data_IF_529712465083
#
_entry.id   IF_529712465083
#
_cell.length_a   1.000
_cell.length_b   1.000
_cell.length_c   1.000
_cell.angle_alpha   90.00
_cell.angle_beta   90.00
_cell.angle_gamma   90.00
#
_symmetry.space_group_name_H-M   'P 1'
#
loop_
_entity.id
_entity.type
_entity.pdbx_description
1 polymer ?
#
# COMPACT_ATOMS: atom_id res chain seq x y z
N UNK A 1 23.98 47.10 -20.75
CA UNK A 1 23.37 46.94 -19.54
C UNK A 1 22.66 45.96 -19.13
N UNK A 2 23.34 45.20 -18.60
CA UNK A 2 22.66 43.64 -18.26
C UNK A 2 22.36 43.86 -16.59
N UNK A 3 21.21 43.29 -16.42
CA UNK A 3 21.10 43.64 -14.70
C UNK A 3 21.18 42.01 -14.58
N UNK A 4 21.59 41.74 -13.28
CA UNK A 4 22.22 40.48 -12.54
C UNK A 4 21.43 40.40 -11.62
N UNK A 5 20.28 39.79 -12.03
CA UNK A 5 19.11 39.53 -10.61
C UNK A 5 19.69 38.19 -9.91
N UNK A 6 20.51 38.16 -8.74
CA UNK A 6 20.88 37.19 -7.95
C UNK A 6 19.64 36.80 -7.27
N UNK A 7 19.14 35.41 -7.38
CA UNK A 7 18.21 34.77 -6.60
C UNK A 7 18.88 34.44 -5.47
N UNK A 8 18.81 34.40 -4.26
CA UNK A 8 18.85 34.16 -2.82
C UNK A 8 18.12 32.83 -2.52
N UNK A 9 18.72 31.58 -3.01
CA UNK A 9 18.44 30.63 -2.62
C UNK A 9 18.39 30.45 -0.75
N UNK A 10 16.71 30.81 -0.85
CA UNK A 10 16.90 30.47 0.62
C UNK A 10 16.43 28.95 0.85
N UNK A 11 17.31 28.64 1.82
CA UNK A 11 17.46 27.47 2.21
C UNK A 11 16.79 26.72 2.94
N UNK A 12 14.85 26.54 2.90
CA UNK A 12 14.47 26.19 2.98
C UNK A 12 14.44 24.19 2.91
N UNK A 13 14.67 23.72 4.13
CA UNK A 13 14.66 22.37 4.37
C UNK A 13 13.06 21.93 4.14
N UNK A 14 12.84 20.93 2.69
CA UNK A 14 12.37 20.86 2.29
C UNK A 14 11.21 19.69 2.85
N UNK A 15 10.29 19.74 3.10
CA UNK A 15 9.37 18.69 3.53
C UNK A 15 9.72 17.18 2.76
N UNK A 16 10.19 17.16 1.78
CA UNK A 16 10.33 15.92 1.23
C UNK A 16 11.71 14.58 1.82
N UNK A 17 12.38 15.18 2.62
CA UNK A 17 13.36 14.32 2.84
C UNK A 17 12.78 13.73 4.48
N UNK A 18 11.42 13.72 5.41
CA UNK A 18 11.49 13.36 6.28
C UNK A 18 10.83 11.31 6.49
N UNK A 19 9.95 11.37 5.06
CA UNK A 19 8.93 10.61 4.36
C UNK A 19 9.62 9.69 3.26
N UNK A 20 9.78 8.43 3.54
CA UNK A 20 10.43 7.12 2.93
C UNK A 20 9.36 7.87 1.26
N UNK A 21 10.02 7.74 0.18
CA UNK A 21 9.75 8.05 -1.46
C UNK A 21 8.45 6.88 -1.48
N UNK A 22 7.55 6.00 -1.28
CA UNK A 22 7.02 5.21 -1.26
C UNK A 22 5.71 5.62 -0.22
N UNK A 23 5.65 6.26 0.73
CA UNK A 23 4.48 7.19 1.37
C UNK A 23 4.43 8.39 0.50
N UNK A 24 5.04 9.13 -0.68
CA UNK A 24 4.95 10.38 -1.11
C UNK A 24 4.48 9.51 -2.60
N UNK A 25 5.03 8.57 -3.05
CA UNK A 25 4.55 8.27 -4.39
C UNK A 25 2.81 7.97 -4.39
N UNK A 26 2.35 7.68 -3.76
CA UNK A 26 0.94 7.09 -3.42
C UNK A 26 0.05 8.19 -2.48
N UNK A 27 0.64 9.35 -1.97
CA UNK A 27 0.10 10.27 -1.96
C UNK A 27 -0.28 11.54 -3.11
N UNK A 28 0.51 11.39 -3.91
CA UNK A 28 0.74 12.40 -5.18
C UNK A 28 -0.09 11.54 -6.13
N UNK A 29 -0.61 10.00 -6.20
CA UNK A 29 -1.16 9.47 -6.97
C UNK A 29 -2.78 10.02 -6.43
N UNK A 30 -2.62 9.86 -5.32
CA UNK A 30 -4.45 9.95 -4.46
C UNK A 30 -4.37 11.22 -4.90
N UNK A 31 -3.51 12.52 -4.91
CA UNK A 31 -3.81 13.82 -4.90
C UNK A 31 -3.99 14.10 -6.43
N UNK A 32 -3.37 13.51 -7.25
CA UNK A 32 -3.59 13.65 -8.46
C UNK A 32 -5.58 13.40 -8.97
N UNK A 33 -5.84 11.99 -8.55
CA UNK A 33 -7.48 11.61 -8.23
C UNK A 33 -7.81 12.91 -7.69
N UNK A 34 -7.72 13.33 -6.39
CA UNK A 34 -8.91 14.24 -5.40
C UNK A 34 -8.97 15.58 -6.99
N UNK A 35 -7.28 15.77 -7.78
CA UNK A 35 -7.39 17.33 -8.34
C UNK A 35 -8.22 16.91 -9.24
N UNK A 36 -8.31 15.74 -10.57
CA UNK A 36 -8.72 16.12 -11.23
C UNK A 36 -10.39 15.07 -11.17
N UNK A 37 -10.38 14.64 -10.15
CA UNK A 37 -12.23 14.72 -9.77
C UNK A 37 -13.04 15.76 -9.22
N UNK A 38 -12.33 16.91 -8.95
CA UNK A 38 -12.87 18.35 -9.33
C UNK A 38 -13.93 19.05 -9.60
N UNK A 39 -13.51 18.16 -11.07
CA UNK A 39 -14.44 19.22 -12.71
C UNK A 39 -15.92 18.48 -12.69
N UNK A 40 -16.26 16.94 -11.51
CA UNK A 40 -17.39 16.51 -12.22
C UNK A 40 -18.01 16.57 -10.64
N UNK A 41 -17.83 17.36 -9.59
CA UNK A 41 -19.14 17.76 -8.39
C UNK A 41 -19.99 18.40 -8.99
N UNK A 42 -21.26 17.54 -9.48
CA UNK A 42 -22.76 18.58 -9.54
C UNK A 42 -22.71 18.35 -8.04
N UNK A 43 -23.30 19.46 -7.65
CA UNK A 43 -23.70 19.60 -6.13
C UNK A 43 -25.33 18.69 -5.58
N UNK A 44 -24.21 17.25 -4.98
CA UNK A 44 -25.39 16.48 -4.89
C UNK A 44 -25.27 16.22 -2.86
N UNK A 45 -27.03 16.72 -2.20
CA UNK A 45 -27.06 16.42 -1.33
C UNK A 45 -26.14 16.07 -0.12
N UNK A 46 -25.62 16.36 1.39
CA UNK A 46 -24.52 15.89 2.34
C UNK A 46 -25.69 14.59 2.36
N UNK A 47 -25.03 13.57 2.12
CA UNK A 47 -25.74 12.32 3.04
C UNK A 47 -24.79 11.91 4.06
N UNK A 48 -25.49 12.02 5.02
CA UNK A 48 -24.89 12.13 6.71
C UNK A 48 -24.20 10.51 6.36
N UNK A 49 -22.94 10.40 7.09
CA UNK A 49 -21.49 9.76 7.16
C UNK A 49 -22.44 8.20 8.30
N UNK A 50 -22.63 7.02 7.27
CA UNK A 50 -23.57 5.85 7.88
C UNK A 50 -22.76 5.81 9.25
N UNK A 51 -23.25 5.47 10.63
CA UNK A 51 -22.61 5.55 11.79
C UNK A 51 -21.19 4.38 11.90
N UNK A 52 -20.17 4.64 12.64
CA UNK A 52 -19.26 3.66 12.73
C UNK A 52 -19.97 2.30 13.00
N UNK A 53 -19.74 1.34 12.34
CA UNK A 53 -19.81 -0.19 12.82
C UNK A 53 -19.24 -0.32 13.96
N UNK A 54 -19.67 -1.02 15.26
CA UNK A 54 -19.14 -1.33 16.34
C UNK A 54 -17.43 -1.63 16.04
N UNK A 55 -17.06 -1.20 16.47
CA UNK A 55 -15.79 -1.29 16.41
C UNK A 55 -14.95 -2.66 16.66
N UNK A 56 -15.23 -3.52 17.03
CA UNK A 56 -14.50 -4.72 17.43
C UNK A 56 -13.47 -4.60 17.63
N UNK A 57 -13.13 -4.97 18.75
CA UNK A 57 -11.71 -4.91 19.78
C UNK A 57 -10.78 -5.45 18.57
N UNK A 58 -9.46 -5.47 18.77
CA UNK A 58 -8.23 -5.85 18.62
C UNK A 58 -8.12 -7.16 19.18
N UNK A 59 -8.63 -7.99 18.11
CA UNK A 59 -8.27 -9.61 17.88
C UNK A 59 -9.83 -10.08 17.58
N UNK A 60 -10.92 -9.62 16.91
CA UNK A 60 -12.00 -10.02 16.79
C UNK A 60 -12.06 -10.59 15.57
N UNK A 61 -13.01 -11.49 15.38
CA UNK A 61 -13.20 -12.58 14.74
C UNK A 61 -14.17 -12.45 13.80
N UNK A 62 -14.17 -13.00 12.18
CA UNK A 62 -15.49 -12.87 11.13
C UNK A 62 -15.36 -11.66 10.70
N UNK A 63 -16.12 -11.11 9.72
CA UNK A 63 -16.07 -10.23 8.60
C UNK A 63 -17.36 -9.73 8.22
N UNK A 64 -18.33 -8.55 8.31
CA UNK A 64 -19.23 -7.61 8.17
C UNK A 64 -19.58 -8.38 6.64
N UNK A 65 -21.06 -7.35 6.26
CA UNK A 65 -21.09 -7.73 4.76
C UNK A 65 -19.98 -7.05 3.93
N UNK A 66 -19.59 -7.92 2.89
CA UNK A 66 -18.89 -7.12 2.18
C UNK A 66 -19.19 -5.65 0.78
N UNK A 67 -18.47 -5.13 0.82
CA UNK A 67 -18.52 -3.47 0.55
C UNK A 67 -17.83 -3.61 -0.87
N UNK A 68 -17.53 -2.83 -1.81
CA UNK A 68 -17.12 -2.30 -3.04
C UNK A 68 -16.41 -1.15 -2.91
N UNK A 69 -15.09 -1.28 -3.53
CA UNK A 69 -14.24 -0.34 -3.98
C UNK A 69 -14.27 0.92 -4.28
N UNK A 70 -13.53 1.71 -5.26
CA UNK A 70 -14.17 2.98 -6.10
C UNK A 70 -14.34 2.45 -7.56
N UNK A 71 -13.96 1.26 -7.62
CA UNK A 71 -14.12 0.65 -9.12
C UNK A 71 -15.11 -0.38 -9.01
N UNK A 72 -15.46 -0.61 -7.91
CA UNK A 72 -16.09 -2.09 -8.16
C UNK A 72 -16.06 -3.35 -7.43
N UNK A 73 -14.86 -3.30 -7.04
CA UNK A 73 -14.35 -4.84 -6.36
C UNK A 73 -14.78 -5.15 -5.52
N UNK A 74 -15.30 -6.27 -5.20
CA UNK A 74 -15.36 -6.51 -3.91
C UNK A 74 -14.40 -6.58 -2.82
N UNK A 75 -14.40 -6.09 -1.81
CA UNK A 75 -14.09 -5.61 -0.74
C UNK A 75 -14.56 -6.65 0.61
N UNK A 76 -14.12 -7.86 1.36
CA UNK A 76 -14.79 -7.86 2.55
C UNK A 76 -14.20 -6.83 3.77
N UNK A 77 -14.95 -7.24 4.95
CA UNK A 77 -14.72 -6.18 5.93
C UNK A 77 -14.48 -6.70 7.42
N UNK A 78 -13.13 -6.89 7.66
CA UNK A 78 -13.10 -7.81 8.43
C UNK A 78 -13.46 -7.08 9.94
N UNK A 79 -14.04 -8.04 11.01
CA UNK A 79 -14.17 -7.38 12.09
C UNK A 79 -12.94 -6.37 13.14
N UNK A 80 -12.05 -7.46 12.80
CA UNK A 80 -10.96 -6.47 12.91
C UNK A 80 -10.20 -5.41 12.46
N UNK A 81 -10.49 -4.33 12.60
CA UNK A 81 -9.53 -3.07 11.94
C UNK A 81 -8.44 -3.61 11.27
N UNK A 82 -7.23 -4.48 11.94
CA UNK A 82 -5.78 -4.82 10.95
C UNK A 82 -6.11 -6.05 10.42
N UNK A 83 -7.18 -6.69 9.72
CA UNK A 83 -7.51 -7.35 9.34
C UNK A 83 -7.62 -9.05 9.75
N UNK A 84 -7.78 -9.78 9.38
CA UNK A 84 -8.00 -11.07 9.55
C UNK A 84 -7.16 -12.17 8.70
N UNK A 85 -6.36 -12.70 8.79
CA UNK A 85 -5.50 -13.91 8.01
C UNK A 85 -6.41 -15.02 7.75
N UNK A 86 -5.84 -15.28 6.60
CA UNK A 86 -6.27 -16.66 6.12
C UNK A 86 -6.33 -18.01 6.29
N UNK A 87 -6.65 -19.00 6.48
CA UNK A 87 -5.88 -20.22 7.06
C UNK A 87 -5.31 -20.69 5.72
N UNK A 88 -3.83 -21.27 5.95
CA UNK A 88 -2.75 -21.09 5.05
C UNK A 88 -2.33 -22.49 4.20
N UNK A 89 -2.24 -22.84 3.25
CA UNK A 89 -2.31 -23.99 2.56
C UNK A 89 -0.92 -23.67 1.73
N UNK A 90 0.20 -24.93 2.73
CA UNK A 90 1.44 -24.22 1.71
C UNK A 90 1.45 -25.59 0.40
N UNK A 91 0.75 -26.19 -0.01
CA UNK A 91 1.01 -27.28 -0.89
C UNK A 91 0.00 -26.14 -1.82
N UNK A 92 -0.31 -24.80 -2.04
CA UNK A 92 -0.59 -24.54 -2.74
C UNK A 92 0.33 -22.81 -3.31
N UNK A 93 1.48 -23.10 -2.90
CA UNK A 93 3.04 -22.01 -3.01
C UNK A 93 3.58 -22.62 -4.03
N UNK A 94 3.93 -21.63 -4.71
CA UNK A 94 5.19 -21.92 -5.94
C UNK A 94 6.34 -22.16 -5.05
N UNK A 95 7.29 -22.55 -6.20
CA UNK A 95 8.49 -23.46 -5.67
C UNK A 95 9.74 -22.60 -6.72
N UNK A 96 11.18 -22.18 -6.43
CA UNK A 96 11.40 -21.80 -7.05
C UNK A 96 12.32 -22.96 -8.46
N UNK A 97 11.49 -24.13 -8.63
CA UNK A 97 11.36 -24.74 -10.01
C UNK A 97 10.34 -24.54 -10.53
N UNK A 98 9.22 -24.38 -10.44
CA UNK A 98 8.04 -23.53 -10.71
C UNK A 98 7.87 -22.76 -12.23
N UNK A 99 7.67 -23.07 -13.21
CA UNK A 99 7.76 -22.30 -14.53
C UNK A 99 7.34 -20.95 -14.52
N UNK A 100 6.23 -20.71 -13.74
CA UNK A 100 5.15 -19.37 -13.09
C UNK A 100 6.07 -19.14 -12.14
N UNK A 101 7.21 -19.18 -11.48
CA UNK A 101 7.73 -18.87 -9.91
C UNK A 101 7.71 -17.21 -9.75
N UNK A 102 8.03 -16.53 -10.65
CA UNK A 102 7.89 -14.96 -10.71
C UNK A 102 6.73 -14.50 -11.21
N UNK A 103 5.79 -15.06 -11.75
CA UNK A 103 4.13 -15.02 -12.49
C UNK A 103 3.49 -15.30 -12.40
N UNK A 104 3.08 -15.78 -10.81
CA UNK A 104 2.08 -16.69 -10.46
C UNK A 104 1.42 -15.52 -9.39
N UNK A 105 0.25 -15.67 -9.43
CA UNK A 105 -0.43 -14.92 -8.26
C UNK A 105 -0.31 -15.82 -6.75
N UNK A 106 -0.22 -15.07 -5.63
CA UNK A 106 -0.93 -16.15 -4.61
C UNK A 106 -2.06 -16.41 -3.99
N UNK A 107 -2.40 -17.89 -3.92
CA UNK A 107 -3.80 -18.45 -3.60
C UNK A 107 -4.51 -17.75 -3.31
N UNK A 108 -5.90 -17.88 -2.89
CA UNK A 108 -7.12 -17.25 -1.88
C UNK A 108 -7.14 -15.71 -2.79
N UNK A 109 -6.48 -14.77 -3.18
CA UNK A 109 -6.22 -13.37 -3.87
C UNK A 109 -7.38 -12.77 -4.44
N UNK A 110 -8.15 -14.44 -5.14
CA UNK A 110 -9.28 -14.00 -6.10
C UNK A 110 -10.66 -14.41 -5.19
N UNK A 111 -10.43 -15.53 -4.34
CA UNK A 111 -11.66 -15.49 -3.48
C UNK A 111 -12.23 -14.95 -2.45
N UNK A 112 -13.30 -14.97 -2.06
CA UNK A 112 -13.74 -14.07 -0.87
C UNK A 112 -13.17 -13.96 0.44
N UNK A 113 -12.77 -12.69 0.78
CA UNK A 113 -11.17 -12.22 2.03
C UNK A 113 -10.29 -12.30 1.76
N UNK A 114 -9.96 -12.55 0.41
CA UNK A 114 -8.30 -12.44 -0.51
C UNK A 114 -8.31 -10.86 -0.45
N UNK A 115 -9.41 -9.81 -0.36
CA UNK A 115 -8.96 -8.83 -0.40
C UNK A 115 -9.77 -8.01 0.53
N UNK A 116 -9.50 -7.20 1.88
CA UNK A 116 -10.25 -6.78 3.27
C UNK A 116 -9.73 -5.28 3.36
N UNK A 117 -10.92 -4.72 3.77
CA UNK A 117 -10.90 -3.46 4.66
C UNK A 117 -9.99 -2.79 5.30
N UNK A 118 -9.30 -2.79 5.58
CA UNK A 118 -7.93 -2.68 6.81
C UNK A 118 -7.52 -1.00 6.57
N UNK A 119 -8.17 -0.17 7.82
CA UNK A 119 -8.16 1.31 8.05
C UNK A 119 -7.94 1.60 6.70
N UNK A 120 -9.47 1.37 6.17
CA UNK A 120 -9.73 2.09 5.36
C UNK A 120 -9.22 1.97 3.97
N UNK A 121 -8.13 1.11 3.74
CA UNK A 121 -7.20 0.55 2.73
C UNK A 121 -7.84 -0.84 2.28
N UNK A 122 -8.16 -0.96 0.82
CA UNK A 122 -8.02 -2.51 0.41
C UNK A 122 -6.68 -3.32 0.12
N UNK A 123 -6.63 -4.24 0.92
CA UNK A 123 -4.88 -4.96 1.10
C UNK A 123 -5.26 -6.43 0.86
N UNK A 124 -4.78 -7.15 0.50
CA UNK A 124 -4.46 -8.38 0.18
C UNK A 124 -4.38 -9.83 0.84
N UNK A 125 -4.82 -10.51 1.24
CA UNK A 125 -5.06 -11.57 1.94
C UNK A 125 -4.41 -12.84 0.90
N UNK A 126 -4.02 -13.59 1.19
CA UNK A 126 -3.76 -15.03 0.69
C UNK A 126 -3.95 -16.25 1.43
N UNK A 127 -3.89 -17.42 0.92
CA UNK A 127 -4.12 -18.89 1.75
C UNK A 127 -2.65 -19.76 1.72
N UNK A 128 -1.93 -18.90 0.70
CA UNK A 128 -0.49 -19.28 0.69
C UNK A 128 0.37 -18.73 1.20
N UNK A 129 0.84 -17.49 0.67
CA UNK A 129 1.93 -16.91 1.06
C UNK A 129 1.67 -15.86 1.83
N UNK A 130 0.76 -16.11 2.92
CA UNK A 130 0.38 -14.83 4.17
C UNK A 130 -0.50 -13.99 4.14
N UNK A 131 -0.28 -12.94 4.77
CA UNK A 131 -0.16 -12.67 6.03
C UNK A 131 -0.61 -13.97 6.73
N UNK A 132 0.50 -14.27 7.64
CA UNK A 132 -0.15 -15.50 8.52
C UNK A 132 -1.04 -15.44 10.10
N UNK A 133 -0.38 -14.68 10.14
CA UNK A 133 -1.25 -13.83 11.66
C UNK A 133 -0.81 -12.51 11.71
N UNK A 134 -2.09 -11.44 12.08
CA UNK A 134 -1.68 -9.94 13.02
C UNK A 134 -1.06 -9.98 14.39
N UNK A 135 0.23 -9.28 14.22
CA UNK A 135 0.45 -9.27 15.57
C UNK A 135 -0.48 -8.36 16.70
N UNK A 136 0.36 -8.88 17.98
CA UNK A 136 -0.33 -7.57 19.39
C UNK A 136 -0.09 -6.26 18.63
N UNK A 137 0.60 -5.10 18.21
CA UNK A 137 0.15 -4.14 17.45
C UNK A 137 0.08 -3.84 16.12
N UNK A 138 -1.08 -5.12 15.85
CA UNK A 138 -1.80 -4.89 14.77
C UNK A 138 -0.79 -4.99 13.42
N UNK A 139 0.06 -5.60 13.08
CA UNK A 139 1.01 -5.92 12.37
C UNK A 139 0.81 -7.03 11.37
N UNK A 140 0.36 -6.59 9.90
CA UNK A 140 -0.14 -8.43 9.23
C UNK A 140 1.78 -9.12 9.05
N UNK A 141 2.23 -10.05 9.20
CA UNK A 141 3.24 -10.29 9.87
C UNK A 141 3.16 -11.89 8.89
N UNK A 142 4.44 -12.53 9.04
CA UNK A 142 4.40 -14.33 8.29
C UNK A 142 4.20 -14.30 7.30
N UNK A 143 5.03 -13.33 6.33
CA UNK A 143 4.74 -14.00 5.16
C UNK A 143 5.58 -14.61 4.51
N UNK A 144 5.37 -15.74 3.10
CA UNK A 144 6.44 -16.93 2.95
C UNK A 144 7.62 -15.87 2.27
N UNK A 145 9.01 -16.64 2.15
CA UNK A 145 9.75 -16.47 1.86
C UNK A 145 9.74 -16.48 0.13
N UNK A 146 9.18 -16.07 -1.08
CA UNK A 146 8.53 -16.53 -2.37
C UNK A 146 8.50 -15.25 -2.54
N UNK A 147 8.52 -14.98 -4.13
CA UNK A 147 8.03 -13.83 -4.95
C UNK A 147 6.59 -13.06 -4.31
N UNK A 148 5.61 -14.27 -4.69
CA UNK A 148 4.50 -14.41 -3.85
C UNK A 148 4.31 -13.36 -2.58
N UNK A 149 5.17 -14.24 -1.67
CA UNK A 149 4.83 -13.41 -0.36
C UNK A 149 5.37 -11.91 -0.16
N UNK A 150 6.15 -11.54 -1.13
CA UNK A 150 7.26 -10.19 -0.96
C UNK A 150 5.95 -9.45 -1.94
N UNK A 151 5.23 -9.92 -3.14
CA UNK A 151 4.40 -9.06 -3.15
C UNK A 151 3.11 -8.53 -2.47
N UNK A 152 2.76 -9.61 -1.86
CA UNK A 152 1.80 -9.16 -0.74
C UNK A 152 2.08 -8.42 0.56
N UNK A 153 3.58 -8.24 1.20
CA UNK A 153 3.84 -8.01 1.93
C UNK A 153 3.99 -6.24 1.21
N UNK A 154 4.84 -6.21 0.01
CA UNK A 154 5.06 -4.89 -0.68
C UNK A 154 3.36 -4.21 -0.48
N UNK A 155 2.22 -4.62 -0.69
CA UNK A 155 1.30 -3.86 -1.17
C UNK A 155 0.76 -4.24 0.22
N UNK A 156 0.43 -4.81 1.23
CA UNK A 156 -0.04 -4.67 2.70
C UNK A 156 1.10 -3.34 3.08
N UNK A 157 2.15 -3.40 3.46
CA UNK A 157 3.17 -2.78 4.16
C UNK A 157 2.38 -1.22 3.62
N UNK A 158 3.03 -1.04 1.86
CA UNK A 158 2.86 0.15 1.04
C UNK A 158 1.42 0.86 1.87
N UNK A 159 0.43 0.09 1.56
CA UNK A 159 -1.35 0.62 2.06
C UNK A 159 -1.71 0.62 3.49
N UNK A 160 -1.07 0.28 4.07
CA UNK A 160 -1.02 0.37 5.83
C UNK A 160 -0.29 1.56 6.23
N UNK A 161 0.65 1.88 5.34
CA UNK A 161 1.82 3.19 5.49
C UNK A 161 0.79 4.28 5.21
N UNK A 162 -0.08 4.43 4.07
CA UNK A 162 -0.73 5.27 3.51
C UNK A 162 -1.74 5.52 4.26
N UNK A 163 -2.97 4.42 4.65
CA UNK A 163 -3.13 4.33 5.70
C UNK A 163 -2.98 5.30 7.08
N UNK A 164 -2.23 4.94 7.72
CA UNK A 164 -1.87 5.20 8.95
C UNK A 164 -0.33 5.82 8.72
N UNK A 165 -0.32 6.83 8.98
CA UNK A 165 1.33 7.38 8.52
C UNK A 165 1.89 7.77 9.72
N UNK A 166 1.13 7.72 10.95
CA UNK A 166 1.59 8.40 12.20
C UNK A 166 1.89 6.55 13.04
N UNK A 167 1.68 5.33 12.26
CA UNK A 167 1.88 4.33 13.14
C UNK A 167 3.86 3.94 13.18
N UNK A 168 4.11 4.35 14.30
CA UNK A 168 5.10 3.90 14.79
C UNK A 168 5.66 2.84 14.70
N UNK A 169 5.30 1.49 15.15
CA UNK A 169 5.36 0.26 15.35
C UNK A 169 5.37 -0.66 13.89
N UNK A 170 4.67 0.10 13.23
CA UNK A 170 4.38 -0.25 11.72
C UNK A 170 5.81 0.19 10.81
N UNK A 171 6.43 1.86 10.59
CA UNK A 171 7.19 2.11 10.16
C UNK A 171 8.70 1.36 10.53
N UNK A 172 8.77 1.17 11.92
CA UNK A 172 10.45 0.57 12.46
C UNK A 172 10.35 -0.62 12.36
N UNK A 173 9.23 -1.51 11.85
CA UNK A 173 9.14 -3.13 11.87
C UNK A 173 9.31 -3.65 10.62
N UNK A 174 8.26 -2.99 10.00
CA UNK A 174 8.11 -3.20 8.53
C UNK A 174 8.65 -2.57 7.27
N UNK A 175 9.81 -1.60 7.84
CA UNK A 175 10.56 -0.51 7.20
C UNK A 175 11.71 -0.80 7.39
N UNK A 176 13.25 -0.42 6.44
CA UNK A 176 14.38 -1.08 6.84
C UNK A 176 14.79 0.37 6.79
N UNK A 177 14.46 1.42 7.69
CA UNK A 177 15.13 2.40 8.15
C UNK A 177 16.17 2.39 9.25
N UNK A 178 17.22 4.29 8.51
CA UNK A 178 17.84 4.49 9.52
C UNK A 178 17.91 4.83 10.39
N UNK A 179 18.80 5.30 11.53
CA UNK A 179 18.37 5.95 12.93
C UNK A 179 18.04 7.11 12.61
N UNK A 180 18.52 8.14 11.33
CA UNK A 180 18.54 9.36 10.89
C UNK A 180 17.13 9.69 10.80
N UNK A 181 16.58 8.51 9.85
CA UNK A 181 15.22 8.70 9.48
C UNK A 181 14.07 8.08 10.30
N UNK A 182 14.40 7.94 11.38
CA UNK A 182 13.66 7.40 12.77
C UNK A 182 13.87 8.56 13.82
N UNK A 183 14.55 9.74 13.73
CA UNK A 183 14.50 10.45 14.67
C UNK A 183 13.69 11.63 13.45
N UNK A 184 13.89 11.64 12.36
CA UNK A 184 13.10 12.74 11.31
C UNK A 184 11.79 12.57 11.65
N UNK A 185 11.36 11.18 11.46
CA UNK A 185 9.60 10.69 11.53
C UNK A 185 9.10 10.92 13.18
N UNK A 186 10.01 10.88 13.80
CA UNK A 186 9.21 10.92 15.43
C UNK A 186 9.44 12.08 15.61
N UNK A 187 10.11 13.47 15.05
CA UNK A 187 9.71 14.95 15.21
C UNK A 187 8.83 15.69 14.30
N UNK A 188 8.49 14.83 12.90
CA UNK A 188 7.04 14.65 12.40
C UNK A 188 6.18 14.96 13.17
N UNK A 189 6.03 13.45 13.29
CA UNK A 189 4.72 12.85 14.28
C UNK A 189 5.00 13.75 15.96
N UNK A 190 5.79 14.16 16.57
CA UNK A 190 6.01 14.97 17.25
C UNK A 190 5.23 16.35 17.00
N UNK A 191 5.47 16.86 15.60
CA UNK A 191 4.93 18.72 15.10
C UNK A 191 3.70 18.15 14.93
N UNK A 192 3.11 17.12 15.09
CA UNK A 192 1.59 16.80 14.41
C UNK A 192 1.58 16.70 13.11
N UNK A 193 2.50 16.49 12.13
CA UNK A 193 2.52 16.80 10.67
C UNK A 193 2.10 14.90 10.25
N UNK A 194 1.93 14.18 10.82
CA UNK A 194 1.32 12.73 10.76
C UNK A 194 0.30 12.25 11.47
N UNK A 195 -0.94 11.87 10.96
CA UNK A 195 -2.16 11.45 11.41
C UNK A 195 -2.25 9.96 11.62
N UNK A 196 -2.38 9.91 12.90
CA UNK A 196 -2.35 7.88 13.24
C UNK A 196 -3.65 7.31 12.14
N UNK A 197 -4.34 7.99 11.77
CA UNK A 197 -5.01 7.64 10.80
C UNK A 197 -5.43 8.91 9.72
N UNK A 198 -5.19 8.41 8.22
CA UNK A 198 -5.87 9.16 7.46
C UNK A 198 -7.57 9.25 7.40
N UNK A 199 -8.03 10.28 6.94
CA UNK A 199 -9.33 10.17 7.24
C UNK A 199 -10.30 9.69 5.91
N UNK A 200 -11.52 9.16 6.28
CA UNK A 200 -12.15 8.16 4.91
C UNK A 200 -11.89 8.87 3.41
N UNK A 201 -12.17 10.35 3.06
CA UNK A 201 -11.76 10.80 2.00
C UNK A 201 -10.76 10.55 1.28
N UNK A 202 -9.58 10.21 2.05
CA UNK A 202 -8.32 9.98 1.29
C UNK A 202 -7.97 8.71 1.03
N UNK A 203 -8.56 7.42 2.86
CA UNK A 203 -8.37 6.13 2.18
C UNK A 203 -9.42 5.22 1.54
N UNK A 204 -10.14 6.14 0.66
CA UNK A 204 -11.39 5.57 -0.41
C UNK A 204 -10.26 5.09 -1.60
N UNK A 205 -8.92 6.21 -1.77
CA UNK A 205 -8.83 6.09 -2.95
C UNK A 205 -7.35 4.87 -2.31
N UNK A 206 -7.23 4.40 -1.55
CA UNK A 206 -6.12 2.92 -1.07
C UNK A 206 -7.21 2.00 -2.03
N UNK A 207 -7.02 2.00 -3.24
CA UNK A 207 -7.94 0.46 -3.99
C UNK A 207 -6.87 -0.27 -4.25
N UNK A 208 -7.43 -1.39 -4.09
CA UNK A 208 -6.42 -2.50 -4.55
C UNK A 208 -6.18 -2.33 -5.66
N UNK A 209 -4.79 -2.90 -5.79
CA UNK A 209 -3.99 -3.16 -7.18
C UNK A 209 -4.65 -4.09 -8.09
N UNK A 210 -4.22 -3.73 -9.70
CA UNK A 210 -4.90 -4.53 -10.97
C UNK A 210 -4.19 -5.42 -10.74
N UNK A 211 -2.91 -5.80 -10.46
CA UNK A 211 -1.98 -6.50 -10.82
C UNK A 211 -0.34 -6.34 -9.89
N UNK A 212 0.43 -6.87 -10.34
CA UNK A 212 2.05 -6.57 -9.27
C UNK A 212 2.75 -7.33 -10.72
N UNK A 213 3.96 -7.16 -10.75
CA UNK A 213 5.26 -7.22 -11.00
C UNK A 213 6.30 -7.95 -10.00
N UNK A 214 7.03 -8.97 -10.12
CA UNK A 214 8.44 -8.85 -9.62
C UNK A 214 9.05 -8.76 -10.97
N UNK A 215 10.06 -7.61 -10.71
CA UNK A 215 10.66 -7.54 -11.69
C UNK A 215 12.44 -8.46 -11.55
N UNK A 216 12.66 -8.38 -10.26
CA UNK A 216 13.72 -9.02 -9.49
C UNK A 216 13.84 -9.60 -8.07
N UNK A 217 14.23 -11.00 -8.32
CA UNK A 217 14.12 -11.64 -7.23
C UNK A 217 15.46 -12.58 -6.87
N UNK A 218 15.83 -12.48 -5.53
CA UNK A 218 17.22 -12.93 -5.04
C UNK A 218 16.50 -13.54 -3.18
N UNK A 219 17.11 -14.29 -2.40
CA UNK A 219 16.86 -14.96 -1.44
C UNK A 219 17.03 -13.26 -0.42
N UNK A 220 17.40 -12.81 -0.45
CA UNK A 220 17.32 -11.12 0.32
C UNK A 220 16.81 -9.96 0.04
N UNK A 221 16.66 -10.44 -1.47
CA UNK A 221 15.92 -9.58 -1.76
C UNK A 221 14.54 -9.01 -2.71
N UNK A 222 13.72 -8.76 -3.33
CA UNK A 222 12.70 -8.44 -4.21
C UNK A 222 12.31 -6.49 -4.90
N UNK A 223 12.66 -6.95 -6.21
CA UNK A 223 11.92 -5.62 -6.56
C UNK A 223 10.48 -6.16 -7.25
N UNK A 224 9.53 -5.44 -6.72
CA UNK A 224 8.02 -5.68 -6.88
C UNK A 224 7.54 -4.30 -7.25
N UNK A 225 6.46 -4.53 -8.58
CA UNK A 225 6.23 -2.97 -8.85
C UNK A 225 4.38 -3.62 -8.68
N UNK A 226 3.13 -2.51 -8.12
CA UNK A 226 2.03 -2.76 -7.84
C UNK A 226 1.62 -1.87 -9.34
N UNK A 227 0.92 -2.08 -9.62
CA UNK A 227 0.16 -1.38 -10.64
C UNK A 227 -1.83 -1.31 -10.59
N UNK A 228 -1.86 -0.11 -9.27
CA UNK A 228 -2.87 0.69 -8.91
C UNK A 228 -3.93 1.11 -10.54
N UNK A 229 -5.11 0.82 -10.21
CA UNK A 229 -6.01 1.66 -11.36
C UNK A 229 -6.06 2.89 -11.63
N UNK A 230 -5.40 3.46 -12.22
CA UNK A 230 -5.48 5.26 -12.76
C UNK A 230 -6.90 5.63 -12.88
N UNK A 231 -6.79 6.90 -13.39
CA UNK A 231 -8.29 7.37 -13.60
C UNK A 231 -8.47 7.39 -14.86
N UNK A 232 -9.07 7.64 -15.57
CA UNK A 232 -9.37 7.23 -17.19
C UNK A 232 -8.41 8.18 -17.72
N UNK A 233 -7.52 8.51 -18.81
CA UNK A 233 -7.16 9.46 -19.24
C UNK A 233 -7.61 9.14 -21.02
N UNK A 234 -8.61 10.27 -21.11
CA UNK A 234 -9.16 10.61 -22.91
C UNK A 234 -9.97 9.19 -23.11
N UNK A 235 -10.45 8.55 -22.19
CA UNK A 235 -11.46 7.13 -22.50
C UNK A 235 -10.59 5.96 -22.53
N UNK A 236 -9.25 6.00 -22.44
CA UNK A 236 -8.16 4.54 -21.81
C UNK A 236 -8.17 4.53 -20.80
N UNK A 237 -8.49 3.39 -19.99
CA UNK A 237 -7.73 2.80 -18.62
C UNK A 237 -6.13 3.02 -18.97
N UNK A 238 -5.82 3.73 -17.55
CA UNK A 238 -4.27 3.42 -17.09
C UNK A 238 -3.76 3.48 -15.85
N UNK A 239 -2.61 2.64 -15.71
CA UNK A 239 -2.25 1.93 -14.19
C UNK A 239 -1.32 3.22 -13.69
N UNK A 240 -1.50 3.88 -12.45
CA UNK A 240 -0.17 3.64 -11.82
C UNK A 240 0.70 2.91 -11.00
N UNK A 241 1.74 2.54 -11.75
CA UNK A 241 2.42 2.14 -11.13
C UNK A 241 3.62 2.58 -10.59
N UNK A 242 3.91 1.59 -9.04
CA UNK A 242 5.18 2.27 -8.22
C UNK A 242 5.40 0.93 -8.11
N UNK A 243 7.05 1.16 -8.04
CA UNK A 243 8.26 0.39 -7.51
C UNK A 243 8.43 0.75 -6.28
N UNK A 244 8.92 -1.10 -5.56
CA UNK A 244 8.80 -0.92 -4.41
C UNK A 244 9.90 -1.72 -4.05
N UNK A 245 11.14 -2.01 -3.47
CA UNK A 245 12.06 -2.71 -3.14
C UNK A 245 11.90 -3.20 -1.53
N UNK A 246 11.64 -4.45 -1.49
CA UNK A 246 11.33 -5.33 -0.12
C UNK A 246 12.98 -5.94 -0.02
N UNK A 247 12.82 -6.23 1.33
CA UNK A 247 14.38 -7.17 1.68
C UNK A 247 14.02 -8.31 2.92
N UNK A 248 13.90 -9.14 2.80
CA UNK A 248 14.39 -10.53 3.96
C UNK A 248 14.71 -10.45 4.49
N UNK A 249 14.67 -9.64 6.51
CA UNK A 249 15.26 -9.63 7.16
C UNK A 249 14.29 -9.79 8.66
N UNK A 250 15.44 -10.83 9.36
CA UNK A 250 14.25 -11.56 10.78
C UNK A 250 13.04 -11.82 10.16
N UNK A 251 12.89 -12.98 9.09
CA UNK A 251 12.23 -14.38 8.97
C UNK A 251 10.50 -13.08 8.09
N UNK A 252 10.72 -12.00 7.84
CA UNK A 252 9.87 -11.52 6.92
C UNK A 252 10.39 -10.26 6.01
N UNK A 253 9.47 -10.33 5.05
CA UNK A 253 9.24 -9.69 3.72
C UNK A 253 9.41 -7.90 4.98
N UNK A 254 10.41 -7.03 4.42
CA UNK A 254 10.60 -5.57 5.31
C UNK A 254 10.38 -4.38 3.75
N UNK A 255 10.04 -3.14 3.65
CA UNK A 255 9.99 -2.17 3.02
C UNK A 255 11.66 -1.69 3.30
N UNK A 256 12.20 -1.38 2.11
CA UNK A 256 13.47 -0.30 1.74
C UNK A 256 13.33 0.39 1.47
N UNK A 257 13.31 1.88 1.80
CA UNK A 257 12.76 3.26 1.17
C UNK A 257 13.78 3.61 0.36
N UNK A 258 13.65 4.10 -0.96
CA UNK A 258 14.62 4.46 -2.00
C UNK A 258 14.83 5.47 -1.77
N UNK A 259 16.43 6.40 -2.04
CA UNK A 259 16.75 7.63 -1.71
C UNK A 259 16.59 8.52 -2.56
N UNK A 260 15.54 7.69 -4.17
CA UNK A 260 15.48 8.64 -4.98
C UNK A 260 14.37 10.03 -5.05
N UNK A 261 14.68 10.78 -5.54
CA UNK A 261 14.46 12.42 -4.82
C UNK A 261 12.69 12.16 -5.70
N UNK A 262 12.59 11.28 -6.65
CA UNK A 262 10.93 10.48 -6.95
C UNK A 262 11.70 9.38 -7.70
N UNK A 263 10.98 7.79 -7.21
CA UNK A 263 10.68 7.11 -8.15
C UNK A 263 9.51 7.33 -8.84
N UNK A 264 9.27 7.88 -10.49
CA UNK A 264 8.31 8.39 -10.86
C UNK A 264 7.32 7.38 -10.69
N UNK A 265 6.03 7.71 -10.62
CA UNK A 265 5.08 6.85 -10.23
C UNK A 265 4.54 6.98 -12.14
N UNK A 266 4.99 5.53 -12.93
CA UNK A 266 4.92 5.55 -14.02
C UNK A 266 3.44 4.94 -13.86
N UNK A 267 2.86 6.05 -15.65
CA UNK A 267 1.54 5.21 -16.24
C UNK A 267 1.99 4.45 -16.93
N UNK A 268 1.55 3.16 -17.01
CA UNK A 268 1.29 2.05 -17.53
C UNK A 268 -0.20 2.21 -18.31
N UNK A 269 -0.07 2.00 -19.66
CA UNK A 269 -1.52 2.00 -20.51
C UNK A 269 -1.61 0.37 -20.41
N UNK A 270 -1.49 -0.74 -20.38
CA UNK A 270 -1.20 -2.06 -20.74
C UNK A 270 -0.74 -2.86 -19.27
N UNK A 271 -1.29 -3.91 -18.73
CA UNK A 271 -1.02 -4.98 -18.35
C UNK A 271 -0.49 -6.26 -18.36
N UNK A 272 -0.08 -6.42 -19.56
CA UNK A 272 0.41 -7.62 -20.31
C UNK A 272 2.15 -7.12 -19.98
N UNK A 273 2.19 -8.58 -19.26
CA UNK A 273 3.29 -9.32 -18.67
C UNK A 273 3.22 -8.74 -17.46
N UNK A 274 2.34 -8.59 -17.01
CA UNK A 274 2.09 -8.29 -15.40
C UNK A 274 1.19 -9.24 -14.85
N UNK A 275 1.57 -9.67 -13.34
CA UNK A 275 0.38 -10.97 -13.08
C UNK A 275 -0.49 -10.21 -12.20
N UNK A 276 -1.58 -10.69 -12.59
CA UNK A 276 -2.87 -10.45 -12.00
C UNK A 276 -3.52 -10.78 -10.90
N UNK A 277 -4.24 -10.10 -10.05
CA UNK A 277 -4.19 -10.80 -8.44
C UNK A 277 -5.65 -11.95 -8.27
#
# INVERSE_FOLDING_TARGET
MSNKDTYDERSGVSFGVIVSAAVIALIVIVGVFVYVGRDTSSSGARKADPPPSPVAGSGATGFAGPDTDLFGRRVDIPNNPAGQPLPQNSAQQHSSSDSDWLTAAPAGTTEPRGWQRVYGASVPFSTSDGPTRIDDKGLAVGYSHTPQGAALAAAQITYRLNARPGDRDLYVRQVRVSAQQIAAYDKARGDGKLPDQQPARITKYLVAPDAFQIENYADDMAIVRLAARGPNNDGKQVWAAIRLIMVWDNGDWRLKPTDTRATPSEYVDTLQGWTRW
#
